data_IF_498574867527
#
_entry.id   IF_498574867527
#
_cell.length_a   1.000
_cell.length_b   1.000
_cell.length_c   1.000
_cell.angle_alpha   90.00
_cell.angle_beta   90.00
_cell.angle_gamma   90.00
#
_symmetry.space_group_name_H-M   'P 1'
#
loop_
_entity.id
_entity.type
_entity.pdbx_description
1 polymer ?
#
# COMPACT_ATOMS: atom_id res chain seq x y z
N UNK A 1 -21.73 38.73 23.70
CA UNK A 1 -21.02 38.83 24.50
C UNK A 1 -19.61 37.83 24.29
N UNK A 2 -18.65 38.72 24.45
CA UNK A 2 -17.24 37.84 24.06
C UNK A 2 -16.58 37.05 25.18
N UNK A 3 -15.80 35.88 24.83
CA UNK A 3 -15.09 35.37 25.60
C UNK A 3 -13.88 35.00 25.23
N UNK A 4 -13.01 35.70 26.18
CA UNK A 4 -11.58 35.58 25.67
C UNK A 4 -10.87 34.65 26.31
N UNK A 5 -9.71 34.01 26.08
CA UNK A 5 -9.29 32.71 26.72
C UNK A 5 -8.09 33.50 26.55
N UNK A 6 -7.38 33.84 27.71
CA UNK A 6 -6.11 33.99 28.78
C UNK A 6 -5.08 32.77 28.58
N UNK A 7 -3.96 32.54 27.44
CA UNK A 7 -3.10 31.43 27.50
C UNK A 7 -2.16 31.59 29.03
N UNK A 8 -2.01 30.88 30.06
CA UNK A 8 -1.15 30.59 31.07
C UNK A 8 -0.03 29.87 30.86
N UNK A 9 1.17 30.26 30.73
CA UNK A 9 2.41 29.62 30.29
C UNK A 9 3.03 29.49 31.94
N UNK A 10 2.96 27.87 31.75
CA UNK A 10 4.02 27.83 33.20
C UNK A 10 4.91 26.47 32.87
N UNK A 11 5.70 26.78 32.73
CA UNK A 11 7.32 25.78 32.52
C UNK A 11 7.69 24.78 33.64
N UNK A 12 7.44 23.70 33.75
CA UNK A 12 8.29 23.12 34.44
C UNK A 12 8.81 21.39 33.57
N UNK A 13 10.50 21.77 33.74
CA UNK A 13 11.10 20.76 33.23
C UNK A 13 11.04 19.33 34.39
N UNK A 14 11.24 18.12 33.66
CA UNK A 14 11.24 17.31 34.85
C UNK A 14 12.03 15.92 33.22
N UNK A 15 13.53 15.95 33.42
CA UNK A 15 13.84 14.94 32.76
C UNK A 15 14.06 13.26 33.25
N UNK A 16 13.21 12.79 32.10
CA UNK A 16 13.58 11.22 32.61
C UNK A 16 13.55 10.89 30.97
N UNK A 17 15.46 10.01 31.30
CA UNK A 17 15.78 9.36 29.89
C UNK A 17 15.14 7.86 30.42
N UNK A 18 14.78 6.99 29.14
CA UNK A 18 14.34 5.91 28.99
C UNK A 18 14.70 5.94 27.18
N UNK A 19 15.82 4.92 27.36
CA UNK A 19 16.51 4.71 25.68
C UNK A 19 15.48 3.05 25.44
N UNK A 20 14.40 2.90 24.93
CA UNK A 20 13.54 2.24 24.19
C UNK A 20 14.34 1.69 23.09
N UNK A 21 15.16 0.66 23.10
CA UNK A 21 15.69 0.09 21.36
C UNK A 21 14.24 -0.47 20.86
N UNK A 22 13.55 0.10 20.27
CA UNK A 22 12.40 -0.83 19.59
C UNK A 22 13.39 -1.03 18.13
N UNK A 23 13.82 -2.91 17.94
CA UNK A 23 13.65 -2.96 16.71
C UNK A 23 12.69 -3.48 15.37
N UNK A 24 12.91 -1.95 14.92
CA UNK A 24 11.80 -2.48 13.74
C UNK A 24 11.90 -3.85 13.05
N UNK A 25 10.81 -4.56 12.73
CA UNK A 25 10.46 -5.36 11.93
C UNK A 25 10.13 -4.44 10.57
N UNK A 26 11.30 -4.39 9.51
CA UNK A 26 11.20 -3.16 8.68
C UNK A 26 9.81 -3.51 7.32
N UNK A 27 8.84 -2.82 7.56
CA UNK A 27 7.72 -2.60 6.27
C UNK A 27 8.40 -1.58 5.90
N UNK A 28 9.77 -2.09 4.85
CA UNK A 28 10.19 -0.56 3.75
C UNK A 28 8.76 0.00 2.93
N UNK A 29 8.11 0.75 3.06
CA UNK A 29 7.46 2.11 2.59
C UNK A 29 8.37 3.42 2.32
N UNK A 30 9.19 3.23 1.14
CA UNK A 30 9.87 4.21 0.80
C UNK A 30 9.34 5.22 0.39
N UNK A 31 9.42 6.55 1.24
CA UNK A 31 8.78 7.77 0.82
C UNK A 31 10.33 8.65 0.39
N UNK A 32 10.28 9.16 -0.89
CA UNK A 32 11.38 9.72 -1.56
C UNK A 32 10.99 11.51 -0.75
N UNK A 33 11.51 12.10 -0.40
CA UNK A 33 11.76 13.40 -0.38
C UNK A 33 11.57 14.24 -0.77
N UNK A 34 10.52 14.67 -0.23
CA UNK A 34 10.48 16.60 -0.24
C UNK A 34 11.44 17.66 0.47
N UNK A 35 11.66 18.18 0.09
CA UNK A 35 12.17 19.92 0.57
C UNK A 35 11.90 20.67 0.39
N UNK A 36 11.37 21.02 2.10
CA UNK A 36 10.64 22.46 1.97
C UNK A 36 11.64 22.75 3.71
N UNK A 37 12.20 24.88 3.14
CA UNK A 37 13.08 25.19 4.49
C UNK A 37 12.15 25.73 5.22
N UNK A 38 12.55 25.47 6.46
CA UNK A 38 11.81 26.05 7.46
C UNK A 38 13.29 26.27 9.01
N UNK A 39 13.33 27.59 8.75
CA UNK A 39 13.87 28.04 10.33
C UNK A 39 14.08 27.20 11.74
N UNK A 40 15.34 26.81 12.25
CA UNK A 40 16.36 26.15 13.00
C UNK A 40 16.03 26.25 14.83
N UNK A 41 15.86 24.65 15.43
CA UNK A 41 16.15 25.45 16.09
C UNK A 41 17.33 24.56 16.97
N UNK A 42 18.51 24.70 17.24
CA UNK A 42 19.75 23.84 17.49
C UNK A 42 19.52 22.96 18.62
N UNK A 43 19.61 21.26 17.94
CA UNK A 43 20.31 20.49 19.34
C UNK A 43 20.85 19.94 18.26
N UNK A 44 22.34 19.58 18.80
CA UNK A 44 23.17 18.93 18.02
C UNK A 44 22.61 17.30 18.31
N UNK A 45 21.95 16.41 17.11
CA UNK A 45 21.55 15.57 17.28
C UNK A 45 22.85 14.80 16.30
N UNK A 46 23.42 14.37 17.24
CA UNK A 46 25.18 13.25 16.81
C UNK A 46 24.03 12.68 15.27
N UNK A 47 25.19 12.82 13.86
CA UNK A 47 24.63 12.82 13.07
C UNK A 47 24.03 11.28 12.87
N UNK A 48 22.87 10.87 12.64
CA UNK A 48 22.42 9.33 12.16
C UNK A 48 23.21 8.79 11.32
N UNK A 49 24.16 7.72 11.78
CA UNK A 49 25.18 7.10 10.84
C UNK A 49 24.52 7.56 9.89
N UNK A 50 25.26 7.75 8.83
CA UNK A 50 25.41 7.52 7.02
C UNK A 50 25.69 6.50 7.27
N UNK A 51 24.44 4.99 7.14
CA UNK A 51 25.27 4.13 6.39
C UNK A 51 25.56 3.88 5.01
N UNK A 52 27.06 4.88 4.92
CA UNK A 52 27.67 4.98 3.45
C UNK A 52 28.62 3.75 3.96
N UNK A 53 28.00 2.33 4.65
CA UNK A 53 28.87 1.37 4.66
C UNK A 53 28.06 0.17 3.49
N UNK A 54 28.07 0.10 2.75
CA UNK A 54 27.29 -1.32 1.77
C UNK A 54 27.58 -1.24 0.69
N UNK A 55 28.98 0.03 -0.24
CA UNK A 55 29.04 -0.50 -1.29
C UNK A 55 29.39 -1.82 -2.49
N UNK A 56 30.65 -2.54 -1.37
CA UNK A 56 31.08 -4.15 -2.23
C UNK A 56 29.91 -4.91 -1.80
N UNK A 57 28.76 -5.09 -0.77
CA UNK A 57 27.85 -5.53 -0.34
C UNK A 57 26.68 -5.53 -1.86
N UNK A 58 26.37 -4.57 -2.24
CA UNK A 58 25.57 -3.87 -3.18
C UNK A 58 25.73 -4.29 -4.38
N UNK A 59 27.38 -4.09 -4.66
CA UNK A 59 27.50 -4.39 -6.11
C UNK A 59 27.75 -6.11 -6.17
N UNK A 60 28.10 -6.61 -5.25
CA UNK A 60 28.09 -8.27 -5.33
C UNK A 60 26.73 -8.82 -5.28
N UNK A 61 25.58 -8.49 -4.62
CA UNK A 61 24.65 -8.61 -4.93
C UNK A 61 23.61 -7.82 -6.13
N UNK A 62 23.94 -7.33 -6.62
CA UNK A 62 23.75 -6.74 -8.08
C UNK A 62 24.20 -7.67 -9.58
N UNK A 63 25.85 -7.72 -8.99
CA UNK A 63 26.26 -8.95 -10.26
C UNK A 63 25.96 -10.03 -10.34
N UNK A 64 25.90 -10.66 -8.61
CA UNK A 64 24.80 -12.52 -8.91
C UNK A 64 23.36 -12.00 -9.37
N UNK A 65 23.01 -11.36 -9.25
CA UNK A 65 21.60 -11.11 -10.04
C UNK A 65 21.75 -10.78 -11.25
N UNK A 66 22.75 -10.38 -11.58
CA UNK A 66 23.19 -10.21 -13.29
C UNK A 66 23.54 -11.20 -13.62
N UNK A 67 24.14 -12.30 -13.14
CA UNK A 67 24.59 -13.80 -13.60
C UNK A 67 23.89 -14.46 -13.94
N UNK A 68 22.61 -14.12 -13.19
CA UNK A 68 21.00 -15.32 -13.70
C UNK A 68 20.61 -14.47 -14.14
N UNK A 69 20.76 -13.46 -14.98
CA UNK A 69 19.91 -12.63 -16.04
C UNK A 69 19.29 -13.36 -17.37
N UNK A 70 18.16 -13.51 -17.66
CA UNK A 70 17.92 -13.83 -18.90
C UNK A 70 17.59 -13.18 -19.91
N UNK A 71 18.30 -13.53 -21.54
CA UNK A 71 18.62 -12.65 -22.24
C UNK A 71 17.13 -12.29 -23.05
N UNK A 72 16.31 -11.44 -22.36
CA UNK A 72 14.99 -10.84 -22.56
C UNK A 72 14.90 -9.69 -22.28
N UNK A 73 14.50 -8.75 -23.67
CA UNK A 73 14.20 -7.54 -23.54
C UNK A 73 13.47 -6.66 -22.29
N UNK A 74 13.55 -5.88 -21.93
CA UNK A 74 12.77 -4.49 -20.88
C UNK A 74 11.99 -3.95 -21.12
N UNK A 75 10.68 -4.14 -21.09
CA UNK A 75 9.51 -2.75 -21.88
C UNK A 75 9.17 -2.05 -20.74
N UNK A 76 9.20 -0.88 -20.77
CA UNK A 76 9.12 0.43 -19.62
C UNK A 76 7.47 0.12 -20.02
N UNK A 77 7.01 0.71 -18.45
CA UNK A 77 5.97 1.01 -18.15
C UNK A 77 5.59 2.84 -19.77
N UNK A 78 4.29 2.22 -20.43
CA UNK A 78 3.85 3.23 -21.23
C UNK A 78 3.15 4.54 -20.44
N UNK A 79 3.43 5.48 -21.30
CA UNK A 79 2.81 6.99 -21.00
C UNK A 79 3.13 7.79 -19.98
N UNK A 80 2.41 8.65 -20.14
CA UNK A 80 3.36 10.06 -18.71
C UNK A 80 3.39 9.76 -17.42
N UNK A 81 4.34 10.50 -16.90
CA UNK A 81 4.83 10.12 -15.28
C UNK A 81 3.68 11.31 -14.58
N UNK A 82 3.69 12.16 -15.55
CA UNK A 82 2.58 12.86 -14.36
C UNK A 82 0.94 12.20 -14.79
N UNK A 83 0.18 11.85 -15.74
CA UNK A 83 -0.55 11.19 -15.99
C UNK A 83 -1.04 10.29 -14.85
N UNK A 84 0.40 9.03 -14.96
CA UNK A 84 0.62 7.98 -13.69
C UNK A 84 0.12 8.96 -12.42
N UNK A 85 0.92 9.85 -11.95
CA UNK A 85 0.99 9.74 -10.81
C UNK A 85 -0.53 10.69 -10.54
N UNK A 86 -0.91 11.65 -11.71
CA UNK A 86 -2.65 12.03 -11.43
C UNK A 86 -3.42 11.01 -11.24
N UNK A 87 -3.35 10.31 -11.64
CA UNK A 87 -4.40 9.05 -11.64
C UNK A 87 -4.16 8.48 -10.39
N UNK A 88 -3.19 8.10 -9.57
CA UNK A 88 -2.93 7.62 -8.36
C UNK A 88 -3.84 8.46 -7.30
N UNK A 89 -3.52 9.83 -7.75
CA UNK A 89 -4.00 10.59 -6.86
C UNK A 89 -5.17 10.73 -6.82
N UNK A 90 -6.05 10.76 -8.16
CA UNK A 90 -7.37 10.70 -8.43
C UNK A 90 -8.05 9.11 -7.36
N UNK A 91 -7.33 8.10 -7.64
CA UNK A 91 -7.75 7.08 -7.00
C UNK A 91 -7.87 6.81 -6.01
N UNK A 92 -7.05 7.38 -4.64
CA UNK A 92 -6.76 8.22 -3.88
C UNK A 92 -7.61 8.61 -3.25
N UNK A 93 -7.93 10.39 -3.71
CA UNK A 93 -9.23 11.47 -3.65
C UNK A 93 -10.59 10.35 -3.36
N UNK A 94 -10.82 9.37 -4.50
CA UNK A 94 -12.07 9.08 -4.92
C UNK A 94 -12.68 8.18 -3.56
N UNK A 95 -11.17 7.06 -3.07
CA UNK A 95 -11.45 5.90 -2.25
C UNK A 95 -11.47 6.71 -0.73
N UNK A 96 -10.77 7.89 -0.01
CA UNK A 96 -10.77 8.45 0.65
C UNK A 96 -12.37 9.53 1.25
N UNK A 97 -13.00 9.41 -0.19
CA UNK A 97 -13.86 10.43 -0.30
C UNK A 97 -15.40 9.73 -0.17
N UNK A 98 -15.10 8.59 -0.74
CA UNK A 98 -16.51 7.72 -1.42
C UNK A 98 -16.48 6.17 -0.50
N UNK A 99 -15.36 5.86 0.08
CA UNK A 99 -15.44 4.57 0.63
C UNK A 99 -14.96 4.80 2.33
N UNK A 100 -13.84 5.73 2.65
CA UNK A 100 -13.81 6.30 3.86
C UNK A 100 -14.21 7.42 4.62
N UNK A 101 -15.01 8.39 3.41
CA UNK A 101 -15.36 9.52 4.09
C UNK A 101 -14.92 10.33 4.56
N UNK A 102 -13.56 10.56 4.15
CA UNK A 102 -12.69 11.73 4.49
C UNK A 102 -13.30 12.75 3.85
N UNK A 103 -12.85 14.07 4.60
CA UNK A 103 -13.27 15.47 4.37
C UNK A 103 -11.55 15.72 2.72
N UNK A 104 -12.28 16.05 1.69
CA UNK A 104 -11.40 16.30 0.62
C UNK A 104 -9.97 16.93 0.78
N UNK A 105 -10.36 18.20 1.60
CA UNK A 105 -9.10 18.83 1.62
C UNK A 105 -8.10 18.35 2.61
N UNK A 106 -8.68 16.90 3.81
CA UNK A 106 -7.79 16.74 4.68
C UNK A 106 -7.31 15.23 3.71
N UNK A 107 -7.96 14.73 2.85
CA UNK A 107 -7.87 13.67 2.39
C UNK A 107 -5.81 14.28 0.99
N UNK A 108 -6.15 15.44 1.14
CA UNK A 108 -5.77 15.83 0.25
C UNK A 108 -3.93 16.21 1.09
N UNK A 109 -4.18 16.42 2.05
CA UNK A 109 -2.96 16.69 2.97
C UNK A 109 -2.29 15.74 3.73
N UNK A 110 -3.20 14.12 3.41
CA UNK A 110 -2.66 13.13 4.55
C UNK A 110 -2.47 11.66 4.13
N UNK A 111 -3.38 11.57 2.54
CA UNK A 111 -3.44 9.78 2.07
C UNK A 111 -2.40 10.22 0.70
N UNK A 112 -2.42 9.25 0.04
CA UNK A 112 -1.51 8.97 -1.50
C UNK A 112 -0.51 9.10 -1.87
N UNK A 113 0.57 9.77 -0.86
CA UNK A 113 1.97 10.65 -0.98
C UNK A 113 2.74 9.34 -2.03
N UNK A 114 2.95 8.12 -1.88
CA UNK A 114 3.01 6.84 -2.52
C UNK A 114 2.82 7.07 -4.22
N UNK A 115 1.69 7.46 -4.49
CA UNK A 115 1.12 6.94 -6.33
C UNK A 115 1.03 8.28 -6.64
N UNK A 116 1.09 9.67 -5.89
CA UNK A 116 0.49 10.86 -5.96
C UNK A 116 1.86 11.85 -4.93
N UNK A 117 3.22 12.03 -5.39
CA UNK A 117 3.56 12.64 -4.17
C UNK A 117 3.49 14.62 -5.03
N UNK A 118 3.58 15.15 -3.84
CA UNK A 118 3.69 16.67 -3.95
C UNK A 118 3.88 17.18 -4.66
N UNK A 119 5.36 16.98 -5.41
CA UNK A 119 6.24 17.78 -6.58
C UNK A 119 5.35 17.54 -7.41
N UNK A 120 4.44 16.01 -7.64
CA UNK A 120 3.75 15.62 -8.96
C UNK A 120 1.80 16.32 -8.84
N UNK A 121 1.62 17.15 -7.71
CA UNK A 121 0.31 17.29 -7.37
C UNK A 121 0.26 18.71 -7.71
N UNK A 122 1.49 19.67 -7.42
CA UNK A 122 1.22 21.10 -8.11
C UNK A 122 1.18 20.93 -9.04
N UNK A 123 1.31 20.41 -10.16
CA UNK A 123 1.39 20.42 -11.66
C UNK A 123 0.12 20.35 -12.56
N UNK A 124 -0.77 19.82 -11.68
CA UNK A 124 -2.27 19.81 -11.96
C UNK A 124 -3.84 20.10 -11.00
N UNK A 125 -4.63 20.30 -11.89
CA UNK A 125 -5.60 21.26 -10.93
C UNK A 125 -5.91 20.68 -9.55
N UNK A 126 -6.94 21.29 -9.00
CA UNK A 126 -7.50 20.77 -7.19
C UNK A 126 -8.22 19.65 -7.95
N UNK A 127 -8.64 18.34 -6.87
CA UNK A 127 -9.40 17.09 -7.21
C UNK A 127 -10.55 17.91 -7.33
N UNK A 128 -11.78 17.55 -8.35
CA UNK A 128 -12.91 17.68 -8.03
C UNK A 128 -14.24 16.64 -7.79
N UNK A 129 -14.69 17.19 -6.46
CA UNK A 129 -15.39 16.05 -6.28
C UNK A 129 -17.23 16.01 -6.71
N UNK A 130 -17.52 14.65 -7.59
CA UNK A 130 -18.76 15.12 -8.13
C UNK A 130 -19.31 14.12 -7.63
N UNK A 131 -20.22 14.28 -6.32
CA UNK A 131 -21.19 13.20 -5.29
C UNK A 131 -22.38 12.73 -6.15
N UNK A 132 -22.69 12.99 -7.50
CA UNK A 132 -23.82 12.52 -8.06
C UNK A 132 -23.53 11.02 -8.77
N UNK A 133 -22.03 11.57 -9.79
CA UNK A 133 -21.54 10.32 -10.05
C UNK A 133 -20.96 9.59 -9.63
N UNK A 134 -20.23 10.39 -7.54
CA UNK A 134 -19.50 9.12 -7.20
C UNK A 134 -17.93 9.11 -7.52
N UNK A 135 -17.23 10.12 -8.61
CA UNK A 135 -16.32 10.56 -9.30
C UNK A 135 -15.54 11.55 -8.42
N UNK A 136 -13.76 11.69 -8.92
CA UNK A 136 -13.25 12.52 -8.63
C UNK A 136 -12.52 13.04 -10.07
N UNK A 137 -12.20 14.24 -10.10
CA UNK A 137 -11.77 14.26 -11.50
C UNK A 137 -10.55 15.70 -11.53
N UNK A 138 -9.26 15.01 -12.13
CA UNK A 138 -8.33 15.97 -11.81
C UNK A 138 -7.94 16.43 -13.32
N UNK A 139 -7.68 17.82 -13.57
CA UNK A 139 -6.99 18.17 -14.77
C UNK A 139 -5.82 18.11 -15.27
N UNK A 140 -5.35 17.67 -16.09
CA UNK A 140 -3.70 18.06 -16.52
C UNK A 140 -3.98 19.78 -17.53
N UNK A 141 -3.23 20.59 -17.04
CA UNK A 141 -2.53 21.47 -18.03
C UNK A 141 -2.57 21.33 -19.15
N UNK A 142 -2.69 21.48 -20.27
CA UNK A 142 -3.01 20.74 -22.32
C UNK A 142 -2.78 19.51 -22.06
N UNK A 143 -3.57 18.92 -21.66
CA UNK A 143 -3.63 17.45 -20.91
C UNK A 143 -4.82 16.66 -20.60
N UNK A 144 -5.32 15.50 -19.97
CA UNK A 144 -6.54 15.13 -19.93
C UNK A 144 -7.00 15.37 -18.85
N UNK A 145 -7.75 14.92 -18.79
CA UNK A 145 -8.76 15.12 -17.22
C UNK A 145 -8.89 13.52 -16.90
N UNK A 146 -8.24 13.09 -15.67
CA UNK A 146 -8.33 12.23 -15.05
C UNK A 146 -9.46 11.91 -14.17
N UNK A 147 -9.96 10.64 -14.68
CA UNK A 147 -11.22 10.53 -13.45
C UNK A 147 -10.80 9.42 -12.68
N UNK A 148 -11.48 9.21 -11.41
CA UNK A 148 -11.46 7.80 -11.19
C UNK A 148 -12.80 7.85 -10.18
N UNK A 149 -13.69 6.64 -10.19
CA UNK A 149 -15.32 6.66 -10.17
C UNK A 149 -15.39 5.48 -9.25
N UNK A 150 -16.20 5.46 -7.93
CA UNK A 150 -16.91 4.50 -7.32
C UNK A 150 -17.97 3.95 -8.23
N UNK A 151 -17.40 2.08 -8.01
CA UNK A 151 -17.76 1.31 -8.63
C UNK A 151 -18.52 0.48 -7.26
N UNK A 152 -18.80 0.89 -6.07
CA UNK A 152 -19.85 -0.23 -5.17
C UNK A 152 -18.92 -0.87 -4.04
N UNK A 153 -19.01 -2.29 -4.80
CA UNK A 153 -18.21 -3.72 -3.87
C UNK A 153 -16.80 -3.55 -4.86
N UNK A 154 -16.64 -2.93 -6.12
CA UNK A 154 -15.23 -2.99 -6.69
C UNK A 154 -14.54 -1.61 -6.14
N UNK A 155 -14.81 -0.35 -4.82
CA UNK A 155 -14.02 0.49 -4.24
C UNK A 155 -14.30 1.09 -5.61
N UNK A 156 -12.81 2.48 -5.39
CA UNK A 156 -12.82 3.42 -6.36
C UNK A 156 -11.68 3.07 -7.62
N UNK A 157 -11.72 2.97 -9.00
CA UNK A 157 -11.26 2.90 -9.79
C UNK A 157 -11.19 4.03 -11.14
N UNK A 158 -9.76 4.07 -11.39
CA UNK A 158 -9.19 4.82 -12.47
C UNK A 158 -10.12 4.62 -13.40
N UNK A 159 -10.49 5.29 -14.51
CA UNK A 159 -11.06 4.90 -15.62
C UNK A 159 -10.48 5.34 -16.78
N UNK A 160 -9.61 3.99 -17.70
CA UNK A 160 -8.81 3.81 -18.75
C UNK A 160 -8.70 4.85 -19.47
N UNK A 161 -7.88 5.50 -20.22
CA UNK A 161 -7.43 6.13 -21.33
C UNK A 161 -8.55 5.92 -22.64
N UNK A 162 -9.22 7.24 -22.95
CA UNK A 162 -10.81 7.48 -23.92
C UNK A 162 -11.46 6.53 -23.71
N UNK A 163 -12.01 5.94 -22.03
CA UNK A 163 -12.85 5.46 -21.91
C UNK A 163 -14.04 5.95 -20.66
N UNK A 164 -14.89 5.97 -20.95
CA UNK A 164 -16.02 6.48 -19.53
C UNK A 164 -16.09 5.47 -18.45
N UNK A 165 -15.74 3.97 -18.90
CA UNK A 165 -15.72 2.84 -18.09
C UNK A 165 -14.90 1.68 -17.84
N UNK A 166 -14.67 0.79 -16.79
CA UNK A 166 -13.73 0.07 -16.73
C UNK A 166 -13.74 -1.20 -17.45
N UNK A 167 -12.51 -1.72 -17.59
CA UNK A 167 -12.72 -2.96 -18.02
C UNK A 167 -13.40 -4.25 -17.87
N UNK A 168 -14.14 -4.17 -16.84
CA UNK A 168 -14.96 -5.51 -16.34
C UNK A 168 -16.59 -4.82 -15.76
N UNK A 169 -17.42 -5.76 -15.78
CA UNK A 169 -18.49 -5.53 -15.34
C UNK A 169 -18.62 -5.97 -13.68
N UNK A 170 -18.82 -3.99 -12.80
CA UNK A 170 -19.02 -3.98 -11.71
C UNK A 170 -20.14 -5.25 -11.18
N UNK A 171 -19.69 -5.66 -9.76
CA UNK A 171 -21.14 -6.53 -9.53
C UNK A 171 -21.25 -6.20 -7.80
N UNK A 172 -22.08 -6.26 -7.49
CA UNK A 172 -22.21 -6.08 -5.60
C UNK A 172 -22.20 -7.33 -5.43
N UNK A 173 -21.34 -7.19 -4.54
CA UNK A 173 -21.12 -8.62 -3.79
C UNK A 173 -21.97 -8.03 -2.10
N UNK A 174 -22.43 -9.17 -2.29
CA UNK A 174 -23.27 -9.21 -0.86
C UNK A 174 -22.69 -10.03 -0.24
N UNK A 175 -22.47 -9.92 1.16
CA UNK A 175 -22.04 -10.66 2.24
C UNK A 175 -22.93 -11.71 2.42
N UNK A 176 -22.85 -13.20 2.59
CA UNK A 176 -23.40 -13.95 3.38
C UNK A 176 -23.43 -14.66 4.69
N UNK A 177 -22.33 -13.84 5.38
CA UNK A 177 -21.93 -13.73 6.22
C UNK A 177 -23.36 -13.26 7.57
N UNK A 178 -23.11 -13.46 8.87
CA UNK A 178 -24.06 -12.24 9.75
C UNK A 178 -24.45 -11.33 10.07
N UNK A 179 -24.68 -10.57 10.68
CA UNK A 179 -25.07 -9.44 10.73
C UNK A 179 -23.58 -8.96 12.05
N UNK A 180 -22.26 -8.29 11.62
CA UNK A 180 -21.51 -8.05 12.61
C UNK A 180 -21.70 -7.62 13.65
N UNK A 181 -22.53 -7.19 14.04
CA UNK A 181 -22.96 -6.09 15.14
C UNK A 181 -23.65 -7.27 16.14
N UNK A 182 -23.72 -8.39 15.80
CA UNK A 182 -24.29 -9.34 16.94
C UNK A 182 -23.37 -10.89 16.88
N UNK A 183 -22.40 -10.85 16.64
CA UNK A 183 -21.50 -11.55 16.58
C UNK A 183 -20.08 -11.25 17.65
N UNK A 184 -19.82 -12.21 18.24
CA UNK A 184 -18.26 -11.92 19.09
C UNK A 184 -16.91 -11.83 18.05
N UNK A 185 -16.60 -11.02 19.22
CA UNK A 185 -14.77 -10.95 18.15
C UNK A 185 -14.43 -12.15 18.29
N UNK A 186 -13.24 -12.50 17.20
CA UNK A 186 -12.98 -11.45 15.78
C UNK A 186 -13.68 -11.68 15.10
N UNK A 187 -14.98 -12.49 14.44
CA UNK A 187 -15.82 -12.97 13.75
C UNK A 187 -17.21 -11.51 13.35
N UNK A 188 -17.29 -10.66 14.45
CA UNK A 188 -17.46 -9.21 14.67
C UNK A 188 -17.19 -8.62 15.23
N UNK A 189 -18.39 -8.00 15.56
CA UNK A 189 -17.90 -6.31 16.43
C UNK A 189 -18.57 -6.57 17.77
N UNK A 190 -18.81 -7.51 18.88
CA UNK A 190 -19.14 -7.55 20.24
C UNK A 190 -17.94 -7.90 21.09
N UNK A 191 -17.44 -7.04 21.83
CA UNK A 191 -16.40 -7.21 22.69
C UNK A 191 -16.54 -8.17 23.60
N UNK A 192 -15.71 -8.62 24.71
CA UNK A 192 -16.06 -9.34 25.78
C UNK A 192 -15.67 -8.02 26.74
N UNK A 193 -16.91 -7.92 27.48
CA UNK A 193 -17.13 -7.37 28.60
C UNK A 193 -16.25 -7.48 30.14
N UNK A 194 -15.70 -8.40 30.18
CA UNK A 194 -14.78 -8.75 30.99
C UNK A 194 -13.08 -7.67 31.51
N UNK A 195 -12.93 -7.82 32.62
CA UNK A 195 -11.27 -6.83 32.39
C UNK A 195 -10.59 -7.63 31.80
N UNK A 196 -9.49 -7.04 31.30
CA UNK A 196 -8.45 -7.23 30.23
C UNK A 196 -7.67 -8.54 31.08
N UNK A 197 -6.81 -9.30 30.92
CA UNK A 197 -6.42 -10.44 31.33
C UNK A 197 -5.04 -10.29 32.19
N UNK A 198 -4.96 -10.44 33.33
CA UNK A 198 -4.59 -10.32 34.60
C UNK A 198 -2.95 -10.55 34.31
N UNK A 199 -2.51 -11.37 33.75
CA UNK A 199 -0.92 -11.57 33.03
C UNK A 199 -0.85 -9.96 32.38
N UNK A 200 -1.64 -9.43 31.89
CA UNK A 200 -1.65 -8.12 31.35
C UNK A 200 -0.91 -6.76 31.73
N UNK A 201 -0.17 -6.63 31.61
CA UNK A 201 0.45 -5.03 32.50
C UNK A 201 -0.52 -3.80 31.65
N UNK A 202 -1.48 -3.50 31.85
CA UNK A 202 -2.66 -2.40 31.22
C UNK A 202 -1.59 -1.09 31.60
N UNK A 203 -0.68 -0.76 31.91
CA UNK A 203 0.24 0.38 32.42
C UNK A 203 0.97 0.85 30.53
N UNK A 204 1.96 -0.78 31.02
CA UNK A 204 2.73 -0.67 29.16
C UNK A 204 1.72 -0.54 28.12
N UNK A 205 0.38 -1.12 28.18
CA UNK A 205 -0.38 -1.31 26.81
C UNK A 205 -0.73 0.17 26.59
N UNK A 206 -1.06 1.08 27.93
CA UNK A 206 -1.49 2.08 27.94
C UNK A 206 -0.52 3.21 27.13
N UNK A 207 0.88 3.09 27.72
CA UNK A 207 2.21 3.91 26.96
C UNK A 207 2.41 3.47 25.74
N UNK A 208 1.89 2.10 25.35
CA UNK A 208 2.24 2.04 23.94
C UNK A 208 1.28 2.94 22.97
N UNK A 209 -0.23 2.56 23.36
CA UNK A 209 -1.07 3.44 22.76
C UNK A 209 -0.90 4.87 23.01
N UNK A 210 -0.41 5.71 23.59
CA UNK A 210 0.32 6.72 24.42
C UNK A 210 1.20 7.59 23.02
N UNK A 211 2.51 6.35 22.79
CA UNK A 211 3.59 6.44 22.06
C UNK A 211 3.33 6.90 20.40
N UNK A 212 1.94 5.78 20.18
CA UNK A 212 1.39 5.81 18.89
C UNK A 212 0.85 7.22 18.33
N UNK A 213 -0.22 7.78 19.01
CA UNK A 213 -0.60 9.05 19.15
C UNK A 213 0.55 10.10 19.25
N UNK A 214 1.49 10.01 19.93
CA UNK A 214 2.76 10.85 20.34
C UNK A 214 3.38 11.96 19.28
N UNK A 215 3.37 11.47 18.38
CA UNK A 215 3.14 12.70 16.64
C UNK A 215 2.43 13.04 16.04
N UNK A 216 2.25 14.02 16.07
CA UNK A 216 0.81 14.58 15.86
C UNK A 216 1.12 14.38 13.85
N UNK A 217 2.31 14.78 13.17
CA UNK A 217 2.92 14.53 12.16
C UNK A 217 2.68 13.16 11.25
N UNK A 218 2.64 12.04 12.29
CA UNK A 218 2.40 10.71 12.33
C UNK A 218 0.93 10.29 11.33
N UNK A 219 -0.26 11.53 11.67
CA UNK A 219 -1.20 10.87 11.10
C UNK A 219 -2.51 9.25 11.82
N UNK A 220 -1.07 9.30 12.96
CA UNK A 220 -1.68 7.91 13.08
C UNK A 220 -3.48 7.61 13.21
N UNK A 221 -3.98 7.22 11.79
CA UNK A 221 -5.51 7.10 12.25
C UNK A 221 -6.08 5.96 13.67
N UNK A 222 -5.38 5.02 13.47
CA UNK A 222 -5.85 4.01 14.43
C UNK A 222 -4.85 2.80 14.47
N UNK A 223 -5.17 2.55 16.54
CA UNK A 223 -4.23 1.68 17.04
C UNK A 223 -4.56 0.67 17.62
N UNK A 224 -4.42 -0.34 17.01
CA UNK A 224 -5.43 -1.65 17.90
C UNK A 224 -4.43 -2.98 18.39
N UNK A 225 -4.38 -3.49 19.57
CA UNK A 225 -3.67 -3.73 20.30
C UNK A 225 -4.67 -5.51 20.49
N UNK A 226 -4.26 -6.60 20.00
CA UNK A 226 -4.65 -8.12 20.43
C UNK A 226 -3.39 -8.82 21.29
N UNK A 227 -4.44 -9.25 21.91
CA UNK A 227 -3.34 -10.65 22.99
C UNK A 227 -4.47 -11.75 22.59
N UNK A 228 -3.66 -12.72 22.37
CA UNK A 228 -4.46 -14.36 22.08
C UNK A 228 -6.12 -14.33 21.67
N UNK A 229 -6.12 -13.49 20.60
CA UNK A 229 -7.29 -13.11 20.15
C UNK A 229 -7.92 -12.22 20.73
N UNK A 230 -8.03 -11.43 21.64
CA UNK A 230 -9.15 -10.40 22.38
C UNK A 230 -8.25 -9.07 22.06
N UNK A 231 -9.55 -8.15 21.95
CA UNK A 231 -8.68 -6.73 21.57
C UNK A 231 -8.47 -6.13 23.19
N UNK A 232 -7.19 -5.59 23.42
CA UNK A 232 -7.30 -5.31 25.33
C UNK A 232 -6.70 -3.37 25.35
N UNK A 233 -6.69 -2.60 23.63
CA UNK A 233 -6.82 -1.35 23.61
C UNK A 233 -7.08 -0.96 22.28
N UNK A 234 -7.48 0.03 22.06
CA UNK A 234 -7.68 0.54 21.12
C UNK A 234 -7.89 1.89 20.72
N UNK A 235 -7.01 2.91 20.26
CA UNK A 235 -7.66 4.42 19.89
C UNK A 235 -7.80 5.06 18.63
N UNK A 236 -8.73 5.66 18.02
CA UNK A 236 -8.70 6.17 16.84
C UNK A 236 -8.57 7.58 16.96
N UNK A 237 -8.01 8.27 15.41
CA UNK A 237 -8.09 9.55 15.51
C UNK A 237 -9.42 10.18 15.23
N UNK A 238 -9.49 11.50 15.34
CA UNK A 238 -11.35 12.21 15.30
C UNK A 238 -11.37 12.15 14.06
N UNK A 239 -12.92 11.48 14.34
CA UNK A 239 -13.75 11.11 12.80
C UNK A 239 -13.52 9.49 12.08
N UNK A 240 -12.48 9.15 12.73
CA UNK A 240 -12.39 7.37 12.62
C UNK A 240 -13.14 6.89 13.74
N UNK A 241 -13.30 5.51 13.64
CA UNK A 241 -13.95 4.70 14.14
C UNK A 241 -13.39 3.47 13.93
N UNK A 242 -13.63 2.18 14.86
CA UNK A 242 -13.47 1.06 14.71
C UNK A 242 -14.00 0.41 12.91
N UNK A 243 -14.91 0.54 12.47
CA UNK A 243 -15.53 0.46 11.43
C UNK A 243 -15.42 1.18 10.48
N UNK A 244 -14.49 2.25 10.48
CA UNK A 244 -13.75 3.20 9.36
C UNK A 244 -13.03 2.49 8.34
N UNK A 245 -13.38 2.14 6.56
CA UNK A 245 -12.42 1.54 6.19
C UNK A 245 -11.03 2.44 5.91
N UNK A 246 -9.86 1.84 6.39
CA UNK A 246 -8.63 2.56 6.34
C UNK A 246 -7.78 2.53 4.77
N UNK A 247 -6.92 3.04 4.47
CA UNK A 247 -5.94 2.33 3.20
C UNK A 247 -5.15 1.64 4.28
N UNK A 248 -4.87 0.56 3.27
CA UNK A 248 -4.40 -0.51 3.60
C UNK A 248 -2.53 -0.98 2.81
N UNK A 249 -2.97 0.07 1.74
CA UNK A 249 -1.92 -0.80 1.03
C UNK A 249 -1.07 -1.73 0.80
N UNK A 250 0.06 -2.46 1.21
CA UNK A 250 0.54 -3.74 1.01
C UNK A 250 -0.17 -4.65 2.09
N UNK A 251 -0.53 -4.36 2.78
CA UNK A 251 -1.49 -5.20 4.16
C UNK A 251 -2.45 -5.94 2.88
N UNK A 252 -3.13 -5.74 1.91
CA UNK A 252 -3.73 -6.49 0.81
C UNK A 252 -2.85 -8.05 0.44
N UNK A 253 -1.71 -7.83 0.44
CA UNK A 253 -0.94 -9.34 0.05
C UNK A 253 -1.46 -10.17 0.65
N UNK A 254 -1.65 -9.89 2.44
CA UNK A 254 -1.98 -11.27 3.58
C UNK A 254 -2.92 -11.61 2.63
N UNK A 255 -3.73 -10.75 2.88
CA UNK A 255 -5.03 -11.53 2.34
C UNK A 255 -5.59 -11.77 1.11
N UNK A 256 -4.47 -11.93 -0.22
CA UNK A 256 -4.61 -12.30 -1.03
C UNK A 256 -4.03 -14.15 -1.05
N UNK A 257 -2.94 -13.82 -0.25
CA UNK A 257 -2.13 -15.14 0.24
C UNK A 257 -3.19 -15.94 1.04
N UNK A 258 -3.65 -15.63 2.17
CA UNK A 258 -5.39 -16.33 2.73
C UNK A 258 -6.05 -16.57 1.85
N UNK A 259 -6.61 -16.13 0.98
CA UNK A 259 -7.31 -16.66 -0.30
C UNK A 259 -6.59 -17.80 -1.03
N UNK A 260 -5.96 -17.24 -1.27
CA UNK A 260 -4.94 -18.65 -1.99
C UNK A 260 -4.37 -20.15 -0.99
N UNK A 261 -4.19 -19.67 0.08
CA UNK A 261 -4.53 -21.20 1.36
C UNK A 261 -5.22 -22.00 1.55
N UNK A 262 -6.65 -20.93 1.44
CA UNK A 262 -7.79 -21.68 1.71
C UNK A 262 -8.14 -22.34 0.20
N UNK A 263 -7.91 -21.77 -1.18
CA UNK A 263 -7.47 -22.71 -2.42
C UNK A 263 -7.06 -23.96 -2.38
N UNK A 264 -5.95 -23.86 -2.10
CA UNK A 264 -4.74 -24.87 -1.79
C UNK A 264 -5.81 -25.96 -0.59
N UNK A 265 -6.10 -25.33 0.15
CA UNK A 265 -6.79 -26.52 1.22
C UNK A 265 -8.23 -27.11 0.76
N UNK A 266 -8.86 -26.23 -0.21
CA UNK A 266 -10.20 -27.02 -1.03
C UNK A 266 -9.73 -27.91 -1.97
N UNK A 267 -8.09 -28.22 -2.48
CA UNK A 267 -7.53 -28.79 -3.26
C UNK A 267 -7.74 -28.69 -4.83
N UNK A 268 -8.17 -27.08 -4.93
CA UNK A 268 -8.35 -26.53 -6.54
C UNK A 268 -6.77 -26.36 -7.16
N UNK A 269 -5.58 -26.22 -5.77
CA UNK A 269 -4.12 -25.85 -6.67
C UNK A 269 -3.44 -26.53 -5.28
N UNK A 270 -1.81 -26.95 -5.65
CA UNK A 270 -0.92 -27.15 -4.65
C UNK A 270 0.07 -26.42 -4.45
N UNK A 271 1.25 -25.73 -4.00
CA UNK A 271 1.79 -24.73 -3.60
C UNK A 271 3.19 -24.71 -4.78
N UNK A 272 3.33 -26.24 -5.21
CA UNK A 272 4.55 -26.37 -6.10
C UNK A 272 4.14 -26.50 -7.27
N UNK A 273 2.85 -26.87 -7.96
CA UNK A 273 2.91 -26.78 -8.76
C UNK A 273 2.68 -25.44 -9.69
N UNK A 274 3.40 -25.57 -10.90
CA UNK A 274 3.25 -24.82 -11.65
C UNK A 274 2.05 -23.56 -12.18
N UNK A 275 2.30 -22.37 -12.21
CA UNK A 275 0.69 -21.49 -11.97
C UNK A 275 0.16 -21.81 -12.97
N UNK A 276 -1.10 -22.07 -13.70
CA UNK A 276 -1.87 -22.03 -14.59
C UNK A 276 -2.22 -20.43 -15.32
N UNK A 277 -1.34 -19.72 -15.20
CA UNK A 277 -1.39 -18.49 -15.89
C UNK A 277 -2.24 -18.35 -17.02
N UNK A 278 -2.76 -18.35 -18.13
CA UNK A 278 -3.63 -18.65 -19.32
C UNK A 278 -2.18 -17.71 -20.22
N UNK A 279 -1.44 -17.02 -19.60
CA UNK A 279 -0.61 -15.76 -20.91
C UNK A 279 0.72 -17.05 -21.29
N UNK A 280 0.99 -17.77 -19.95
CA UNK A 280 2.34 -18.25 -20.22
C UNK A 280 2.08 -20.05 -20.78
N UNK A 281 1.04 -20.20 -21.06
CA UNK A 281 0.55 -21.81 -21.98
C UNK A 281 1.01 -22.08 -23.37
N UNK A 282 1.41 -20.49 -23.69
CA UNK A 282 2.41 -20.83 -25.21
C UNK A 282 2.89 -21.57 -25.42
N UNK A 283 3.54 -22.70 -26.63
CA UNK A 283 4.45 -23.35 -26.46
C UNK A 283 5.60 -22.70 -26.65
N UNK A 284 6.69 -22.98 -25.87
CA UNK A 284 8.04 -22.40 -25.82
C UNK A 284 8.01 -21.32 -25.08
N UNK A 285 6.70 -20.55 -24.25
CA UNK A 285 6.98 -19.86 -22.86
C UNK A 285 7.53 -20.20 -21.60
N UNK A 286 8.38 -19.82 -21.56
CA UNK A 286 9.67 -20.60 -19.89
C UNK A 286 9.24 -20.69 -18.83
N UNK A 287 7.67 -18.96 -18.86
CA UNK A 287 7.29 -18.81 -17.72
C UNK A 287 6.38 -20.12 -17.01
N UNK A 288 5.91 -21.09 -18.15
CA UNK A 288 4.98 -21.93 -17.44
C UNK A 288 5.59 -23.13 -16.00
N UNK A 289 6.49 -22.85 -16.32
CA UNK A 289 7.71 -23.29 -15.33
C UNK A 289 7.76 -22.42 -13.55
N UNK A 290 7.20 -21.38 -13.56
CA UNK A 290 6.98 -20.28 -12.08
C UNK A 290 6.10 -21.26 -11.74
N UNK A 291 6.43 -21.61 -10.78
CA UNK A 291 5.38 -22.13 -9.72
C UNK A 291 4.29 -21.23 -8.52
N UNK A 292 3.58 -21.50 -8.21
CA UNK A 292 2.55 -20.79 -7.30
C UNK A 292 3.37 -20.16 -6.32
N UNK A 293 4.21 -21.54 -5.44
CA UNK A 293 5.16 -20.62 -4.43
C UNK A 293 5.93 -19.55 -5.17
N UNK A 294 6.91 -19.17 -6.23
CA UNK A 294 7.44 -18.51 -6.57
C UNK A 294 6.52 -17.28 -6.71
N UNK A 295 5.27 -17.28 -6.95
CA UNK A 295 4.84 -16.12 -7.24
C UNK A 295 4.60 -15.43 -5.91
N UNK A 296 4.31 -16.40 -4.85
CA UNK A 296 3.85 -16.28 -3.37
C UNK A 296 4.80 -15.45 -2.45
N UNK A 297 5.94 -15.83 -3.15
CA UNK A 297 7.36 -15.60 -2.75
C UNK A 297 8.18 -14.28 -3.26
N UNK A 298 6.98 -14.14 -4.31
CA UNK A 298 7.72 -12.60 -5.35
C UNK A 298 9.29 -13.08 -5.88
N UNK A 299 9.43 -13.98 -6.15
CA UNK A 299 10.68 -15.13 -6.73
C UNK A 299 10.14 -15.14 -8.09
N UNK A 300 9.11 -14.89 -8.80
CA UNK A 300 8.22 -15.55 -10.15
C UNK A 300 9.61 -15.24 -11.27
N UNK A 301 10.61 -14.06 -10.36
CA UNK A 301 12.06 -13.53 -11.62
C UNK A 301 11.30 -12.61 -13.07
N UNK A 302 10.35 -12.32 -13.03
CA UNK A 302 8.87 -11.08 -13.81
C UNK A 302 10.04 -10.57 -14.25
N UNK A 303 10.37 -9.72 -15.31
CA UNK A 303 11.24 -8.64 -15.71
C UNK A 303 10.42 -7.08 -15.38
N UNK A 304 10.64 -6.46 -14.13
CA UNK A 304 9.96 -5.58 -14.07
C UNK A 304 11.12 -4.77 -12.75
N UNK A 305 10.90 -3.66 -13.17
CA UNK A 305 12.08 -2.48 -11.70
C UNK A 305 11.09 -1.84 -10.85
N UNK A 306 11.19 -1.98 -9.70
CA UNK A 306 10.99 -1.44 -8.29
C UNK A 306 11.84 -0.76 -7.90
N UNK A 307 11.39 0.92 -7.04
CA UNK A 307 12.13 1.60 -6.74
C UNK A 307 13.25 1.19 -5.72
N UNK A 308 12.75 -0.03 -5.36
CA UNK A 308 13.47 -0.23 -3.49
C UNK A 308 14.42 -1.41 -4.54
N UNK A 309 14.98 -1.63 -5.92
CA UNK A 309 15.71 -2.63 -6.28
C UNK A 309 17.46 -1.82 -5.83
N UNK A 310 18.36 -2.79 -5.90
CA UNK A 310 19.91 -2.20 -5.72
C UNK A 310 20.29 -1.45 -6.48
N UNK A 311 20.00 -1.86 -8.04
CA UNK A 311 20.05 -0.90 -9.55
C UNK A 311 19.34 -0.19 -10.08
N UNK A 312 18.39 0.10 -9.11
CA UNK A 312 17.13 1.02 -9.48
C UNK A 312 17.98 2.42 -9.66
N UNK A 313 17.41 3.21 -10.91
CA UNK A 313 18.38 4.43 -11.41
C UNK A 313 16.50 5.44 -11.09
N UNK A 314 16.40 6.52 -10.11
CA UNK A 314 15.28 7.24 -10.09
C UNK A 314 15.03 8.08 -10.97
N UNK A 315 16.17 8.38 -12.01
CA UNK A 315 16.25 9.11 -13.52
C UNK A 315 15.83 8.22 -14.64
N UNK A 316 15.34 7.00 -14.58
CA UNK A 316 15.08 6.48 -15.21
C UNK A 316 13.52 6.43 -15.89
N UNK A 317 13.21 5.13 -16.30
CA UNK A 317 11.43 5.11 -17.06
C UNK A 317 10.95 4.94 -15.56
N UNK A 318 9.61 5.29 -15.69
CA UNK A 318 8.50 4.53 -14.59
C UNK A 318 8.27 3.34 -14.31
N UNK A 319 8.80 3.18 -12.70
CA UNK A 319 8.95 2.42 -12.28
C UNK A 319 7.28 1.01 -12.32
N UNK A 320 7.54 0.00 -13.03
CA UNK A 320 6.37 -1.21 -13.22
C UNK A 320 5.83 -1.38 -11.62
N UNK A 321 6.48 -1.35 -10.50
CA UNK A 321 6.35 -2.06 -9.45
C UNK A 321 5.19 -0.63 -8.77
N UNK A 322 5.11 0.79 -9.01
CA UNK A 322 3.93 1.56 -9.04
C UNK A 322 2.83 1.83 -10.20
N UNK A 323 3.46 1.68 -11.87
CA UNK A 323 2.87 1.81 -12.38
C UNK A 323 1.45 0.97 -12.46
N UNK A 324 1.19 -0.15 -11.86
CA UNK A 324 0.05 -1.35 -11.49
C UNK A 324 -1.00 -0.16 -10.76
N UNK A 325 -0.78 0.53 -9.61
CA UNK A 325 -1.53 0.94 -9.18
C UNK A 325 -2.16 2.38 -10.14
N UNK A 326 -1.42 3.04 -11.31
CA UNK A 326 -1.42 4.46 -11.64
C UNK A 326 -1.83 4.22 -13.13
N UNK A 327 -1.47 3.15 -13.56
CA UNK A 327 -1.58 3.02 -15.16
C UNK A 327 -2.68 3.39 -16.07
N UNK A 328 -3.74 3.09 -15.18
CA UNK A 328 -5.12 2.91 -15.60
C UNK A 328 -5.69 1.11 -16.92
N UNK A 329 -4.89 0.33 -16.34
CA UNK A 329 -4.33 -0.69 -17.36
C UNK A 329 -5.64 -2.26 -16.42
N UNK A 330 -5.65 -3.17 -17.34
CA UNK A 330 -5.58 -4.49 -16.77
C UNK A 330 -4.46 -4.84 -16.27
N UNK A 331 -4.55 -4.44 -15.06
CA UNK A 331 -3.29 -5.12 -13.93
C UNK A 331 -3.09 -6.48 -14.38
N UNK A 332 -3.53 -7.57 -14.02
CA UNK A 332 -3.68 -8.95 -14.19
C UNK A 332 -2.45 -8.85 -15.46
N UNK A 333 -3.28 -8.57 -16.78
CA UNK A 333 -2.72 -8.91 -18.33
C UNK A 333 -1.32 -8.02 -18.06
N UNK A 334 -0.90 -6.66 -17.45
CA UNK A 334 0.39 -6.30 -17.40
C UNK A 334 1.48 -7.31 -16.82
N UNK A 335 0.83 -7.35 -15.18
CA UNK A 335 1.34 -8.42 -14.93
C UNK A 335 2.40 -9.44 -15.62
N UNK A 336 1.16 -10.12 -16.14
CA UNK A 336 1.01 -11.75 -17.14
C UNK A 336 2.33 -11.32 -18.36
N UNK A 337 2.24 -10.41 -18.84
CA UNK A 337 2.74 -10.21 -19.81
C UNK A 337 4.31 -9.80 -19.67
N UNK A 338 4.72 -9.52 -18.55
CA UNK A 338 6.01 -8.94 -18.09
C UNK A 338 7.06 -10.47 -19.46
N UNK A 339 8.45 -9.73 -19.22
CA UNK A 339 9.16 -10.81 -19.90
C UNK A 339 9.67 -11.30 -18.45
N UNK A 340 10.28 -12.63 -18.91
CA UNK A 340 11.38 -13.74 -17.86
C UNK A 340 12.80 -12.60 -17.44
N UNK A 341 12.95 -12.48 -16.24
CA UNK A 341 14.14 -11.59 -16.13
C UNK A 341 15.68 -12.74 -15.42
N UNK A 342 14.59 -13.70 -14.77
CA UNK A 342 15.78 -14.77 -13.89
C UNK A 342 15.00 -16.08 -13.95
N UNK A 343 15.56 -17.37 -13.66
CA UNK A 343 14.67 -18.47 -13.38
C UNK A 343 13.72 -18.46 -12.35
N UNK A 344 13.18 -18.94 -12.15
CA UNK A 344 11.76 -18.95 -10.89
C UNK A 344 12.46 -19.41 -10.23
N UNK A 345 12.04 -18.92 -8.72
CA UNK A 345 12.84 -18.94 -7.58
C UNK A 345 13.89 -18.45 -7.65
N UNK A 346 15.03 -18.41 -7.89
CA UNK A 346 16.49 -18.33 -8.50
C UNK A 346 16.31 -16.76 -7.47
N UNK A 347 15.86 -15.81 -7.51
CA UNK A 347 16.07 -14.30 -7.16
C UNK A 347 14.41 -13.99 -6.30
N UNK A 348 14.44 -13.83 -4.98
CA UNK A 348 13.73 -12.77 -4.77
C UNK A 348 14.15 -11.23 -4.49
N UNK A 349 12.99 -10.68 -5.27
CA UNK A 349 12.62 -9.20 -4.86
C UNK A 349 11.01 -8.71 -4.46
N UNK A 350 11.19 -7.77 -3.63
CA UNK A 350 9.71 -7.31 -3.11
C UNK A 350 9.17 -6.26 -4.55
N UNK A 351 8.23 -7.00 -5.28
CA UNK A 351 7.84 -6.75 -6.11
C UNK A 351 6.25 -7.15 -6.28
N UNK A 352 4.92 -5.90 -7.16
CA UNK A 352 3.85 -6.03 -7.05
C UNK A 352 3.18 -6.45 -8.18
N UNK A 353 3.81 -7.13 -8.92
CA UNK A 353 3.66 -7.57 -9.94
C UNK A 353 2.57 -9.21 -9.66
N UNK A 354 3.73 -9.59 -8.83
CA UNK A 354 3.10 -11.03 -8.45
C UNK A 354 2.30 -11.20 -7.57
N UNK A 355 2.20 -10.68 -6.61
CA UNK A 355 0.47 -10.14 -6.09
C UNK A 355 -1.02 -10.37 -6.66
N UNK A 356 -0.18 -9.07 -7.74
CA UNK A 356 -1.04 -9.08 -8.51
C UNK A 356 -1.56 -10.72 -9.46
N UNK A 357 -0.48 -11.58 -9.50
CA UNK A 357 -0.34 -12.32 -10.45
C UNK A 357 -1.64 -13.85 -9.45
N UNK A 358 -0.89 -13.77 -8.12
CA UNK A 358 -1.52 -13.94 -7.13
C UNK A 358 -3.02 -13.96 -6.73
N UNK A 359 -3.81 -12.53 -7.18
CA UNK A 359 -4.80 -12.37 -6.98
C UNK A 359 -5.51 -13.16 -8.31
N UNK A 360 -4.57 -12.78 -9.44
CA UNK A 360 -4.96 -13.76 -11.14
C UNK A 360 -5.62 -14.81 -10.74
N UNK A 361 -5.09 -15.60 -10.26
CA UNK A 361 -4.68 -17.38 -9.66
C UNK A 361 -6.33 -17.54 -8.66
N UNK A 362 -6.27 -16.25 -8.11
CA UNK A 362 -7.87 -16.35 -6.61
C UNK A 362 -9.15 -16.29 -7.98
N UNK A 363 -8.71 -15.13 -9.28
CA UNK A 363 -10.13 -15.80 -10.18
C UNK A 363 -9.99 -16.01 -10.95
N UNK A 364 -9.26 -16.91 -11.27
CA UNK A 364 -9.27 -18.04 -12.32
C UNK A 364 -9.74 -19.87 -11.58
N UNK A 365 -9.67 -19.54 -9.97
CA UNK A 365 -10.22 -20.61 -9.76
C UNK A 365 -11.95 -20.53 -9.70
#
# INVERSE_FOLDING_TARGET
>A
MKFSIRRSVTTTAAALGIAAVLTSCGGGGGGGGGGGGGIGFGVPLAAAPNTTAQLPERDALIARARALELNTPYVPPPGNVLEHNTSGYAKTMCSAVFITGIDPDVAAESLGYFVGPYDQRKNVGKPVVDRVKKEVRISIPNGPTLVARHFGSQGCVTLPAGRDDVFFTPVVVKSTLPDPATQPWPMGDVLPGDPPPAEVNMAKVNEAVDAAFGVSEAYTSAFVVTHKGRIIAERYMNGIGATTPLESWSMGKSVVATMMGLLIKQGVYKLDQPAPIPEWQATGDERKKIKISDILQMSSGLRIKAPDDPDFDPNGTYPDHIYYYTGRINAFNYAATRPQQWPPGAVGRYRNTDPVLANYLVRLA
#
